data_IF_938864475827
#
_entry.id   IF_938864475827
#
_cell.length_a   1.000
_cell.length_b   1.000
_cell.length_c   1.000
_cell.angle_alpha   90.00
_cell.angle_beta   90.00
_cell.angle_gamma   90.00
#
_symmetry.space_group_name_H-M   'P 1'
#
loop_
_entity.id
_entity.type
_entity.pdbx_description
1 polymer ?
#
# COMPACT_ATOMS: atom_id res chain seq x y z
N UNK A 1 21.64 -1.71 17.74
CA UNK A 1 20.48 -0.98 18.56
C UNK A 1 19.71 -0.12 17.70
N UNK A 2 18.40 -0.42 17.50
CA UNK A 2 17.70 0.35 17.04
C UNK A 2 17.37 2.04 18.03
N UNK A 3 18.16 2.91 16.90
CA UNK A 3 18.15 4.18 17.34
C UNK A 3 16.45 4.43 18.35
N UNK A 4 16.61 4.97 19.42
CA UNK A 4 15.73 6.12 19.89
C UNK A 4 14.76 6.41 18.95
N UNK A 5 13.44 5.99 17.89
CA UNK A 5 13.11 7.11 16.71
C UNK A 5 11.69 6.35 16.51
N UNK A 6 10.82 7.57 16.35
CA UNK A 6 9.51 7.14 16.18
C UNK A 6 9.88 7.69 14.61
N UNK A 7 8.87 6.79 13.96
CA UNK A 7 8.57 7.41 12.32
C UNK A 7 6.76 7.22 12.35
N UNK A 8 6.65 8.31 11.73
CA UNK A 8 5.16 8.78 11.30
C UNK A 8 4.93 9.33 10.17
N UNK A 9 3.67 8.49 9.68
CA UNK A 9 3.64 8.54 7.89
C UNK A 9 2.23 9.50 8.41
N UNK A 10 2.36 10.26 6.96
CA UNK A 10 1.16 11.46 6.52
C UNK A 10 1.25 11.28 5.53
N UNK A 11 0.18 10.75 5.38
CA UNK A 11 -0.61 10.76 4.06
C UNK A 11 -0.69 12.35 3.22
N UNK A 12 -1.09 11.77 1.85
CA UNK A 12 -1.87 12.85 0.82
C UNK A 12 -3.06 13.27 1.13
N UNK A 13 -3.03 14.53 1.21
CA UNK A 13 -4.99 15.28 1.07
C UNK A 13 -5.23 15.06 -0.25
N UNK A 14 -5.06 14.44 -1.45
CA UNK A 14 -5.02 14.35 -2.75
C UNK A 14 -5.05 13.46 -3.53
N UNK A 15 -5.54 13.13 -4.63
CA UNK A 15 -5.04 12.17 -5.36
C UNK A 15 -4.24 12.04 -5.88
N UNK A 16 -3.83 13.11 -6.68
CA UNK A 16 -2.70 13.76 -7.93
C UNK A 16 -2.42 15.28 -7.47
N UNK A 17 -2.40 15.63 -6.35
CA UNK A 17 -1.69 17.22 -6.49
C UNK A 17 -2.68 18.10 -7.52
N UNK A 18 -3.76 18.00 -7.62
CA UNK A 18 -4.90 18.78 -8.17
C UNK A 18 -4.97 19.89 -7.39
N UNK A 19 -5.54 21.06 -8.10
CA UNK A 19 -6.10 22.02 -7.03
C UNK A 19 -7.27 22.94 -8.26
N UNK A 20 -8.43 22.86 -8.32
CA UNK A 20 -9.32 21.80 -7.05
C UNK A 20 -8.92 20.33 -7.35
N UNK A 21 -8.91 19.91 -6.37
CA UNK A 21 -8.77 17.89 -5.91
C UNK A 21 -9.83 17.16 -7.43
N UNK A 22 -9.69 16.60 -7.67
CA UNK A 22 -10.83 15.63 -8.22
C UNK A 22 -11.64 15.87 -9.34
N UNK A 23 -10.68 16.71 -9.96
CA UNK A 23 -11.46 17.55 -11.08
C UNK A 23 -10.76 16.86 -12.72
N UNK A 24 -11.75 16.49 -13.46
CA UNK A 24 -11.64 15.50 -14.69
C UNK A 24 -11.22 16.96 -15.68
N UNK A 25 -9.66 16.22 -16.36
CA UNK A 25 -8.87 16.86 -17.24
C UNK A 25 -8.07 17.94 -16.40
N UNK A 26 -8.13 18.34 -15.38
CA UNK A 26 -7.45 19.16 -14.62
C UNK A 26 -6.00 18.27 -14.14
N UNK A 27 -5.02 19.50 -14.63
CA UNK A 27 -3.62 19.65 -14.42
C UNK A 27 -3.06 19.18 -12.67
N UNK A 28 -2.16 18.72 -12.30
CA UNK A 28 -1.49 18.37 -11.15
C UNK A 28 -0.34 19.66 -11.01
N UNK A 29 -0.09 20.29 -10.21
CA UNK A 29 0.51 21.27 -9.22
C UNK A 29 1.76 20.67 -9.31
N UNK A 30 2.88 21.43 -10.36
CA UNK A 30 4.08 20.89 -11.01
C UNK A 30 5.53 22.34 -10.42
N UNK A 31 6.41 22.50 -9.33
CA UNK A 31 6.21 21.56 -7.99
C UNK A 31 4.93 21.40 -7.27
N UNK A 32 4.61 20.30 -6.91
CA UNK A 32 3.79 19.92 -5.91
C UNK A 32 3.69 20.86 -4.67
N UNK A 33 2.73 21.31 -4.19
CA UNK A 33 3.38 21.96 -2.51
C UNK A 33 2.82 21.25 -1.57
N UNK A 34 2.20 20.51 -1.49
CA UNK A 34 2.05 19.16 -0.67
C UNK A 34 2.95 18.24 -0.01
N UNK A 35 3.92 18.21 -1.41
CA UNK A 35 5.45 17.60 -0.67
C UNK A 35 5.93 17.79 0.33
N UNK A 36 5.98 19.39 0.87
CA UNK A 36 6.38 19.96 1.48
C UNK A 36 6.11 19.70 3.39
N UNK A 37 5.03 18.75 3.66
CA UNK A 37 3.97 18.70 4.77
C UNK A 37 3.84 17.51 4.99
N UNK A 38 3.22 16.83 3.70
CA UNK A 38 2.12 15.82 3.51
C UNK A 38 3.09 14.60 2.44
N UNK A 39 2.55 13.50 2.65
CA UNK A 39 2.65 12.61 1.08
C UNK A 39 4.18 11.95 1.78
N UNK A 40 4.68 11.66 3.01
CA UNK A 40 5.53 11.10 3.33
C UNK A 40 5.94 10.65 4.53
N UNK A 41 7.35 10.02 5.02
CA UNK A 41 7.17 9.97 6.58
C UNK A 41 8.60 10.48 7.32
N UNK A 42 8.03 11.17 8.59
CA UNK A 42 8.83 11.62 8.89
C UNK A 42 9.53 10.72 10.40
N UNK A 43 10.36 11.19 10.82
CA UNK A 43 11.58 10.58 12.30
C UNK A 43 11.32 11.68 13.24
N UNK A 44 11.05 11.34 14.87
CA UNK A 44 11.07 12.09 15.53
C UNK A 44 12.31 11.01 16.28
N UNK A 45 12.67 11.85 17.80
CA UNK A 45 13.23 11.56 18.63
C UNK A 45 12.16 10.77 19.90
N UNK A 46 12.19 9.85 20.17
CA UNK A 46 11.29 8.80 20.92
C UNK A 46 11.14 10.28 22.65
N UNK A 47 12.56 10.14 22.95
CA UNK A 47 12.97 10.60 23.91
C UNK A 47 12.64 12.50 24.27
N UNK A 48 12.19 13.25 22.95
CA UNK A 48 12.05 14.40 23.48
C UNK A 48 10.43 14.61 23.30
N UNK A 49 9.93 14.62 24.06
CA UNK A 49 8.14 15.14 23.69
C UNK A 49 8.14 16.37 23.37
N UNK A 50 7.03 17.24 22.84
CA UNK A 50 6.64 18.50 22.23
C UNK A 50 6.82 18.82 20.86
N UNK A 51 7.99 17.77 20.05
CA UNK A 51 8.02 17.88 18.42
C UNK A 51 7.10 18.07 17.58
N UNK A 52 7.13 18.72 16.82
CA UNK A 52 6.50 18.63 15.58
C UNK A 52 6.64 18.55 14.17
N UNK A 53 6.51 18.29 12.98
CA UNK A 53 6.88 18.31 12.02
C UNK A 53 8.01 19.39 11.55
N UNK A 54 7.77 20.92 12.02
CA UNK A 54 8.26 21.76 11.48
C UNK A 54 9.47 21.96 12.31
N UNK A 55 9.42 21.43 13.74
CA UNK A 55 10.31 21.68 14.80
C UNK A 55 10.94 20.29 15.52
N UNK A 56 11.50 19.32 15.53
CA UNK A 56 12.19 18.34 15.50
C UNK A 56 12.00 17.04 14.42
N UNK A 57 10.99 17.29 13.78
CA UNK A 57 10.75 16.35 12.49
C UNK A 57 11.70 16.30 11.41
N UNK A 58 12.24 14.85 10.96
CA UNK A 58 13.53 15.22 9.77
C UNK A 58 12.40 13.98 8.49
N UNK A 59 12.85 14.78 7.44
CA UNK A 59 11.71 14.06 6.60
C UNK A 59 12.77 12.94 6.18
N UNK A 60 11.85 11.15 7.00
CA UNK A 60 12.87 9.86 6.00
C UNK A 60 12.48 9.64 4.55
N UNK A 61 11.39 9.76 4.16
CA UNK A 61 10.83 9.40 2.66
C UNK A 61 9.62 10.51 1.93
N UNK A 62 9.53 10.48 1.18
CA UNK A 62 8.52 11.19 -0.03
C UNK A 62 8.14 10.47 -0.67
N UNK A 63 7.02 11.25 -1.41
CA UNK A 63 6.50 10.51 -2.83
C UNK A 63 5.21 9.73 -2.37
N UNK A 64 4.54 9.38 -1.23
CA UNK A 64 3.72 8.47 -0.81
C UNK A 64 2.24 9.11 -0.39
N UNK A 65 1.23 8.27 -1.35
CA UNK A 65 0.26 8.50 -1.07
C UNK A 65 -0.71 8.46 0.02
N UNK A 66 -1.06 7.53 0.26
CA UNK A 66 -1.99 6.88 1.39
C UNK A 66 -1.02 5.47 1.94
N UNK A 67 -0.78 5.89 2.85
CA UNK A 67 0.19 4.98 3.71
C UNK A 67 -0.49 4.32 5.17
N UNK A 68 -1.44 3.02 5.05
CA UNK A 68 -2.20 2.55 5.77
C UNK A 68 -1.36 1.57 7.23
N UNK A 69 -0.48 1.43 6.89
CA UNK A 69 0.71 0.52 7.45
C UNK A 69 2.08 0.73 7.68
N UNK A 70 2.78 0.90 8.23
CA UNK A 70 4.31 0.47 8.52
C UNK A 70 4.76 -0.15 9.22
N UNK A 71 5.80 -0.89 9.01
CA UNK A 71 6.15 -1.47 9.84
C UNK A 71 8.13 -1.43 9.61
N UNK A 72 8.84 -1.62 10.91
CA UNK A 72 10.40 -1.84 10.84
C UNK A 72 11.00 -3.38 10.68
N UNK A 73 11.19 -3.48 9.99
CA UNK A 73 12.13 -5.40 9.47
C UNK A 73 13.24 -5.03 9.23
N UNK A 74 14.03 -6.09 9.99
CA UNK A 74 15.59 -6.13 9.15
C UNK A 74 16.24 -4.79 8.78
N UNK A 75 16.07 -3.86 9.77
CA UNK A 75 16.95 -2.22 9.26
C UNK A 75 16.48 -1.55 8.18
N UNK A 76 15.51 -1.65 7.96
CA UNK A 76 14.33 -0.97 7.02
C UNK A 76 12.79 -0.85 7.39
N UNK A 77 12.66 0.72 6.71
CA UNK A 77 10.61 0.48 7.07
C UNK A 77 9.98 -0.13 5.41
N UNK A 78 8.94 -1.00 6.32
CA UNK A 78 8.65 -1.21 5.19
C UNK A 78 7.17 -0.77 4.91
N UNK A 79 6.01 -0.06 3.57
CA UNK A 79 5.26 0.59 3.60
C UNK A 79 4.13 -0.39 2.93
N UNK A 80 2.49 -0.49 2.80
CA UNK A 80 1.88 -0.69 2.14
C UNK A 80 0.96 0.46 1.95
N UNK A 81 1.08 0.95 0.72
CA UNK A 81 0.35 2.07 0.01
C UNK A 81 -0.86 1.63 -0.91
N UNK A 82 -1.72 2.74 -0.50
CA UNK A 82 -3.13 2.77 -1.28
C UNK A 82 -2.43 3.53 -2.68
N UNK A 83 -2.67 3.91 -3.47
CA UNK A 83 -2.11 4.40 -4.85
C UNK A 83 -3.60 5.03 -5.01
N UNK A 84 -3.82 5.64 -6.67
CA UNK A 84 -4.69 6.82 -7.63
C UNK A 84 -5.64 5.87 -7.42
N UNK A 85 -6.96 6.73 -7.18
CA UNK A 85 -8.23 6.15 -7.73
C UNK A 85 -8.81 7.20 -9.33
N UNK A 86 -9.69 6.40 -9.55
CA UNK A 86 -10.21 6.91 -10.80
C UNK A 86 -9.64 7.38 -11.78
N UNK A 87 -9.00 6.46 -12.39
CA UNK A 87 -8.18 7.41 -13.63
C UNK A 87 -9.44 7.33 -14.98
N UNK A 88 -10.10 6.69 -14.72
CA UNK A 88 -11.19 7.01 -16.33
C UNK A 88 -12.08 7.85 -15.90
N UNK A 89 -12.35 7.64 -15.11
CA UNK A 89 -13.58 9.33 -14.70
C UNK A 89 -12.72 10.86 -14.94
N UNK A 90 -11.56 10.85 -14.24
CA UNK A 90 -10.70 11.98 -14.94
C UNK A 90 -10.49 12.06 -15.77
N UNK A 91 -9.50 10.68 -16.56
CA UNK A 91 -8.77 10.93 -17.71
C UNK A 91 -9.66 9.95 -18.51
N UNK A 92 -10.58 9.83 -19.30
CA UNK A 92 -11.52 8.91 -20.05
C UNK A 92 -10.95 8.86 -21.43
N UNK A 93 -10.39 9.89 -21.47
CA UNK A 93 -9.64 10.13 -23.06
C UNK A 93 -8.69 9.06 -23.18
N UNK A 94 -8.21 8.73 -22.11
CA UNK A 94 -6.24 7.98 -21.85
C UNK A 94 -6.78 6.46 -21.28
N UNK A 95 -7.53 6.83 -20.50
CA UNK A 95 -8.03 4.93 -19.29
C UNK A 95 -9.17 4.97 -19.42
N UNK A 96 -9.46 3.88 -19.63
CA UNK A 96 -10.99 2.82 -19.70
C UNK A 96 -11.06 2.61 -18.39
N UNK A 97 -12.49 2.32 -17.99
CA UNK A 97 -12.85 1.64 -16.64
C UNK A 97 -12.02 0.48 -16.39
N UNK A 98 -11.95 -0.88 -17.27
CA UNK A 98 -10.79 -1.73 -17.40
C UNK A 98 -9.47 -1.00 -16.73
N UNK A 99 -8.79 0.10 -17.22
CA UNK A 99 -7.53 0.15 -16.91
C UNK A 99 -7.61 0.91 -15.52
N UNK A 100 -8.35 1.52 -14.96
CA UNK A 100 -8.71 2.08 -13.73
C UNK A 100 -9.56 0.55 -12.47
N UNK A 101 -9.68 -0.12 -13.10
CA UNK A 101 -9.79 -1.59 -12.50
C UNK A 101 -8.67 -2.18 -11.86
N UNK A 102 -7.54 -1.91 -13.13
CA UNK A 102 -6.24 -3.28 -13.21
C UNK A 102 -5.42 -2.49 -13.39
N UNK A 103 -5.25 -0.97 -13.06
CA UNK A 103 -3.55 -0.20 -13.58
C UNK A 103 -2.92 -0.23 -12.09
N UNK A 104 -3.49 0.85 -11.62
CA UNK A 104 -2.24 1.01 -10.48
C UNK A 104 -2.36 0.66 -9.40
N UNK A 105 -0.95 -0.35 -8.74
CA UNK A 105 -1.12 -1.14 -8.29
C UNK A 105 -0.85 -0.92 -6.62
N UNK A 106 -1.06 -1.54 -5.81
CA UNK A 106 -0.91 -1.52 -4.53
C UNK A 106 0.27 -2.22 -4.08
N UNK A 107 1.61 -1.19 -3.99
CA UNK A 107 2.71 -1.70 -3.50
C UNK A 107 3.25 -1.67 -2.29
N UNK A 108 4.21 -3.05 -2.04
CA UNK A 108 4.82 -2.69 -0.77
C UNK A 108 6.31 -2.05 -0.93
N UNK A 109 6.46 -0.75 -0.59
CA UNK A 109 7.77 -0.41 -0.49
C UNK A 109 8.97 -0.86 0.74
N UNK A 110 9.93 -0.81 0.34
CA UNK A 110 10.88 -0.58 1.01
C UNK A 110 11.59 0.35 1.42
N UNK A 111 11.74 1.37 2.54
CA UNK A 111 12.24 2.65 2.24
C UNK A 111 13.45 2.59 3.45
N UNK A 112 14.29 3.06 3.09
CA UNK A 112 15.50 4.05 3.57
C UNK A 112 15.69 5.45 3.70
N UNK A 113 16.41 6.35 4.20
CA UNK A 113 16.57 7.60 4.44
C UNK A 113 16.91 7.79 3.13
N UNK A 114 15.62 8.84 2.68
CA UNK A 114 15.99 10.07 1.85
C UNK A 114 15.32 9.06 0.53
N UNK A 115 14.27 8.04 0.80
CA UNK A 115 13.54 7.14 -0.48
C UNK A 115 12.62 8.25 -0.88
N UNK A 116 12.49 8.16 -2.32
CA UNK A 116 11.43 9.03 -3.02
C UNK A 116 10.37 7.83 -3.85
N UNK A 117 9.38 7.37 -4.06
CA UNK A 117 8.39 6.95 -4.16
C UNK A 117 7.60 7.76 -5.28
N UNK A 118 7.33 8.21 -5.67
CA UNK A 118 7.06 9.19 -7.14
C UNK A 118 5.94 9.86 -7.02
N UNK A 119 4.93 9.55 -5.92
CA UNK A 119 3.80 10.63 -5.63
C UNK A 119 4.18 12.00 -5.55
N UNK A 120 3.20 12.97 -6.36
CA UNK A 120 2.05 12.94 -6.93
C UNK A 120 2.46 12.41 -8.82
N UNK A 121 3.66 12.39 -9.12
CA UNK A 121 4.34 12.59 -10.73
C UNK A 121 4.36 11.45 -11.38
N UNK A 122 3.91 10.36 -10.46
CA UNK A 122 4.00 8.75 -10.89
C UNK A 122 3.20 7.85 -10.09
N UNK A 123 2.80 6.66 -10.69
CA UNK A 123 1.90 5.53 -10.25
C UNK A 123 2.92 3.87 -10.27
N UNK A 124 3.10 2.93 -9.99
CA UNK A 124 3.17 1.76 -10.33
C UNK A 124 2.54 1.21 -11.06
N UNK A 125 2.48 1.21 -12.52
CA UNK A 125 1.60 -0.22 -13.01
C UNK A 125 1.38 -1.39 -12.61
N UNK A 126 0.33 -2.59 -12.14
CA UNK A 126 0.33 -3.26 -12.08
C UNK A 126 0.49 -4.30 -13.28
N UNK A 127 -0.59 -4.27 -14.41
CA UNK A 127 0.15 -5.13 -15.34
C UNK A 127 1.26 -4.94 -16.20
N UNK A 128 2.22 -3.99 -16.16
CA UNK A 128 3.10 -3.35 -17.11
C UNK A 128 4.84 -3.54 -16.09
N UNK A 129 4.51 -3.79 -14.61
CA UNK A 129 5.32 -3.80 -13.23
C UNK A 129 6.23 -2.80 -13.77
N UNK A 130 6.01 -1.51 -14.07
CA UNK A 130 6.37 -0.55 -14.02
C UNK A 130 6.21 1.03 -13.90
N UNK A 131 7.00 2.23 -13.41
CA UNK A 131 5.97 3.12 -13.16
C UNK A 131 6.17 3.96 -14.43
N UNK A 132 4.40 4.51 -14.14
CA UNK A 132 3.99 5.68 -15.71
C UNK A 132 3.95 7.00 -15.20
N UNK A 133 4.42 7.52 -15.71
CA UNK A 133 3.92 9.00 -15.41
C UNK A 133 2.54 9.14 -15.55
N UNK A 134 1.89 9.76 -14.61
CA UNK A 134 0.40 10.53 -13.96
C UNK A 134 0.06 11.47 -14.85
N UNK A 135 -1.39 11.09 -15.53
CA UNK A 135 -2.18 11.82 -16.35
C UNK A 135 -2.42 13.63 -15.93
N UNK A 136 -1.93 13.64 -14.91
CA UNK A 136 -2.04 15.17 -14.35
C UNK A 136 -0.92 15.64 -14.67
N UNK A 137 0.33 14.89 -15.17
CA UNK A 137 1.32 15.43 -15.71
C UNK A 137 2.10 15.17 -16.88
N UNK A 138 1.06 14.82 -17.64
CA UNK A 138 0.85 14.22 -19.17
C UNK A 138 1.24 12.85 -19.87
N UNK A 139 1.02 11.95 -18.15
CA UNK A 139 1.47 10.73 -18.95
C UNK A 139 0.55 10.31 -19.71
N UNK A 140 0.17 9.26 -20.60
CA UNK A 140 -0.58 8.76 -21.40
C UNK A 140 -0.77 7.60 -21.58
N UNK A 141 -0.50 6.79 -19.88
CA UNK A 141 -0.53 5.49 -19.90
C UNK A 141 0.15 4.07 -20.37
N UNK A 142 1.52 4.89 -21.15
CA UNK A 142 2.27 3.96 -21.21
C UNK A 142 3.63 4.60 -20.73
N UNK A 143 4.30 5.78 -21.07
CA UNK A 143 5.43 6.92 -20.63
C UNK A 143 5.33 6.96 -19.56
N UNK A 144 6.65 6.42 -19.13
CA UNK A 144 7.09 6.21 -17.46
C UNK A 144 8.93 7.11 -17.34
N UNK A 145 9.31 7.97 -18.63
CA UNK A 145 10.52 8.52 -18.44
C UNK A 145 10.72 9.61 -17.26
N UNK A 146 9.96 10.38 -17.01
CA UNK A 146 9.48 11.13 -15.62
C UNK A 146 10.08 10.54 -14.10
N UNK A 147 9.71 8.82 -14.61
CA UNK A 147 9.63 7.98 -13.33
C UNK A 147 11.21 7.10 -13.21
N UNK A 148 12.67 7.51 -13.89
CA UNK A 148 13.12 6.62 -13.54
C UNK A 148 13.56 6.82 -12.41
N UNK A 149 13.67 7.74 -11.82
CA UNK A 149 14.79 7.95 -10.86
C UNK A 149 14.24 7.85 -9.19
N UNK A 150 12.15 7.27 -8.92
CA UNK A 150 11.73 6.64 -7.99
C UNK A 150 12.35 5.47 -7.37
N UNK A 151 11.93 5.27 -6.05
CA UNK A 151 12.15 3.59 -5.35
C UNK A 151 11.70 2.94 -5.75
N UNK A 152 11.11 1.47 -6.93
CA UNK A 152 10.22 0.96 -7.38
C UNK A 152 9.85 -0.02 -5.86
N UNK A 153 8.73 -0.38 -6.11
CA UNK A 153 8.45 -1.47 -4.95
C UNK A 153 9.10 -2.40 -5.05
N UNK A 154 9.33 -3.18 -3.80
CA UNK A 154 9.76 -4.68 -3.66
C UNK A 154 8.90 -5.50 -3.79
N UNK A 155 7.29 -5.54 -4.15
CA UNK A 155 6.48 -6.44 -4.34
C UNK A 155 5.19 -5.68 -4.71
N UNK A 156 4.38 -5.91 -5.47
CA UNK A 156 3.23 -5.27 -6.29
C UNK A 156 1.83 -6.26 -6.30
N UNK A 157 0.83 -5.56 -5.72
CA UNK A 157 -0.40 -6.13 -5.68
C UNK A 157 -1.43 -5.46 -6.68
N UNK A 158 -2.70 -5.98 -6.83
CA UNK A 158 -3.18 -6.02 -7.51
C UNK A 158 -4.05 -4.79 -7.83
N UNK A 159 -4.57 -4.14 -8.54
CA UNK A 159 -5.49 -2.57 -8.31
C UNK A 159 -6.41 -2.63 -6.75
N UNK A 160 -6.49 -2.00 -6.45
CA UNK A 160 -7.87 -1.24 -5.58
C UNK A 160 -7.83 -2.31 -4.57
N UNK A 161 -6.91 -3.35 -4.20
CA UNK A 161 -6.74 -4.40 -3.04
C UNK A 161 -6.81 -3.92 -2.09
N UNK A 162 -6.55 -2.49 -1.60
CA UNK A 162 -6.39 -1.82 -0.33
C UNK A 162 -5.73 -2.66 0.52
N UNK A 163 -4.11 -2.69 0.95
CA UNK A 163 -3.51 -3.00 1.63
C UNK A 163 -3.55 -2.16 3.06
N UNK A 164 -4.11 -2.58 4.33
CA UNK A 164 -4.13 -2.20 5.38
C UNK A 164 -3.56 -2.86 6.74
N UNK A 165 -2.55 -3.56 6.69
CA UNK A 165 -1.75 -3.76 7.70
C UNK A 165 -0.97 -4.61 6.83
N UNK A 166 0.49 -4.93 7.76
CA UNK A 166 1.93 -5.58 7.17
C UNK A 166 2.26 -6.21 8.17
N UNK A 167 2.62 -7.86 8.53
CA UNK A 167 3.09 -8.54 9.57
C UNK A 167 4.19 -9.32 9.17
N UNK A 168 5.88 -9.18 9.43
CA UNK A 168 6.63 -9.95 8.58
C UNK A 168 6.69 -11.33 9.91
N UNK A 169 6.31 -12.66 9.80
CA UNK A 169 6.07 -13.85 10.55
C UNK A 169 7.64 -14.27 11.26
N UNK A 170 7.72 -13.92 12.12
CA UNK A 170 9.26 -14.40 13.23
C UNK A 170 8.73 -15.52 13.80
N UNK A 171 7.86 -16.38 13.57
CA UNK A 171 7.15 -17.44 14.50
C UNK A 171 7.78 -18.94 13.58
N UNK A 172 7.61 -19.56 14.61
CA UNK A 172 8.01 -21.39 14.25
C UNK A 172 6.75 -21.77 13.96
N UNK A 173 5.74 -22.03 14.45
CA UNK A 173 4.52 -22.69 14.17
C UNK A 173 4.04 -23.16 12.65
N UNK A 174 4.34 -22.54 11.74
CA UNK A 174 4.26 -21.95 10.48
C UNK A 174 5.03 -22.70 9.53
N UNK A 175 4.86 -23.61 8.44
CA UNK A 175 6.08 -24.29 7.71
C UNK A 175 7.13 -22.84 7.59
N UNK A 176 8.35 -23.68 7.31
CA UNK A 176 9.67 -22.76 7.17
C UNK A 176 9.07 -21.87 5.97
N UNK A 177 8.56 -22.19 4.84
CA UNK A 177 8.57 -21.25 4.02
C UNK A 177 7.57 -19.80 4.46
N UNK A 178 7.20 -19.46 5.61
CA UNK A 178 6.61 -18.70 5.88
C UNK A 178 7.59 -17.31 6.81
N UNK A 179 8.88 -18.00 7.12
CA UNK A 179 9.68 -17.17 8.31
C UNK A 179 10.10 -16.31 7.42
N UNK A 180 10.06 -14.72 8.11
CA UNK A 180 10.94 -13.92 7.32
C UNK A 180 9.94 -13.33 5.89
N UNK A 181 8.72 -13.73 5.42
CA UNK A 181 7.97 -13.39 4.69
C UNK A 181 7.29 -12.19 5.78
N UNK A 182 5.99 -11.74 4.76
CA UNK A 182 5.12 -10.50 5.03
C UNK A 182 4.21 -10.80 4.88
N UNK A 183 2.73 -11.10 5.91
CA UNK A 183 1.82 -11.20 5.87
C UNK A 183 1.13 -10.08 5.08
N UNK A 184 0.16 -9.79 4.64
CA UNK A 184 -0.83 -8.57 4.41
C UNK A 184 -2.15 -8.15 4.09
N UNK A 185 -2.71 -7.97 5.21
CA UNK A 185 -4.49 -7.77 5.20
C UNK A 185 -4.78 -6.53 3.96
N UNK A 186 -5.76 -7.37 3.02
CA UNK A 186 -6.12 -6.53 2.13
C UNK A 186 -7.66 -6.46 2.65
N UNK A 187 -8.22 -4.96 3.07
CA UNK A 187 -9.80 -4.89 2.84
C UNK A 187 -10.48 -4.94 1.77
N UNK A 188 -9.83 -4.76 0.92
CA UNK A 188 -10.89 -4.88 -0.38
C UNK A 188 -11.58 -3.90 -1.37
N UNK A 189 -11.54 -3.50 -3.08
CA UNK A 189 -11.85 -3.00 -3.39
C UNK A 189 -13.20 -2.45 -3.01
N UNK A 190 -13.82 -1.06 -3.58
CA UNK A 190 -14.49 -0.36 -3.72
C UNK A 190 -14.66 0.13 -5.47
N UNK A 191 -13.70 -0.03 -6.15
CA UNK A 191 -13.98 1.02 -7.55
C UNK A 191 -13.63 0.40 -8.69
N UNK A 192 -14.23 -1.19 -8.62
CA UNK A 192 -13.18 -1.62 -9.87
C UNK A 192 -14.15 -1.85 -10.33
N UNK A 193 -15.37 -1.30 -10.61
CA UNK A 193 -16.60 -1.29 -11.72
C UNK A 193 -16.14 -1.48 -12.78
N UNK A 194 -16.41 -2.18 -14.04
CA UNK A 194 -17.47 -3.08 -14.06
C UNK A 194 -17.22 -4.09 -13.48
N UNK A 195 -15.65 -4.11 -13.59
CA UNK A 195 -15.02 -5.70 -12.97
C UNK A 195 -15.25 -6.09 -11.70
N UNK A 196 -15.50 -7.38 -11.22
CA UNK A 196 -15.88 -7.81 -9.95
C UNK A 196 -14.88 -7.49 -8.75
N UNK A 197 -15.33 -6.67 -7.20
CA UNK A 197 -14.37 -6.14 -6.38
C UNK A 197 -13.07 -7.31 -6.06
N UNK A 198 -12.42 -7.05 -5.82
CA UNK A 198 -11.36 -8.29 -5.42
C UNK A 198 -10.46 -7.39 -3.95
N UNK A 199 -9.30 -8.40 -3.73
CA UNK A 199 -8.92 -8.16 -2.45
C UNK A 199 -9.84 -8.92 -1.46
N UNK A 200 -9.91 -8.76 -0.14
CA UNK A 200 -10.70 -8.88 1.06
C UNK A 200 -9.97 -10.07 1.17
N UNK A 201 -8.73 -10.09 1.43
CA UNK A 201 -7.67 -11.79 1.93
C UNK A 201 -6.72 -11.15 2.59
N UNK A 202 -6.28 -12.15 3.35
CA UNK A 202 -4.81 -11.96 3.69
C UNK A 202 -3.52 -12.92 2.35
N UNK A 203 -2.62 -12.28 2.17
CA UNK A 203 -1.89 -12.28 1.46
C UNK A 203 -0.29 -13.03 2.55
N UNK A 204 0.51 -13.78 1.74
CA UNK A 204 2.07 -13.79 2.48
C UNK A 204 2.86 -13.41 0.79
N UNK A 205 3.92 -12.88 0.86
CA UNK A 205 4.89 -12.27 0.31
C UNK A 205 6.12 -13.04 0.46
N UNK A 206 6.81 -14.03 0.58
CA UNK A 206 8.26 -14.41 0.29
C UNK A 206 9.25 -13.57 0.33
N UNK A 207 10.15 -13.36 1.18
CA UNK A 207 11.18 -12.24 1.08
C UNK A 207 12.06 -13.10 1.80
N UNK A 208 13.61 -12.26 1.26
CA UNK A 208 14.71 -13.08 1.71
C UNK A 208 15.52 -11.23 1.39
N UNK A 209 16.53 -10.77 2.06
CA UNK A 209 17.64 -9.68 2.10
C UNK A 209 16.63 -8.00 1.39
N UNK A 210 15.40 -8.67 2.13
CA UNK A 210 14.71 -7.15 1.55
C UNK A 210 14.30 -7.11 0.54
N UNK A 211 14.14 -8.03 -0.16
CA UNK A 211 13.30 -7.97 -1.51
C UNK A 211 12.47 -9.55 -1.60
N UNK A 212 11.35 -9.09 -2.62
CA UNK A 212 10.31 -10.49 -3.18
C UNK A 212 11.30 -11.66 -3.37
N UNK A 213 11.04 -12.79 -3.02
CA UNK A 213 11.81 -13.77 -3.91
C UNK A 213 10.94 -15.30 -4.02
N UNK A 214 9.77 -14.49 -4.64
CA UNK A 214 8.59 -15.04 -5.72
C UNK A 214 7.43 -14.15 -5.34
N UNK A 215 6.33 -14.86 -6.17
CA UNK A 215 5.12 -14.22 -6.22
C UNK A 215 4.33 -14.25 -4.85
N UNK A 216 3.75 -13.21 -4.65
CA UNK A 216 2.74 -13.64 -3.53
C UNK A 216 1.45 -14.60 -3.66
N UNK A 217 1.18 -15.57 -2.13
CA UNK A 217 0.05 -16.48 -2.49
C UNK A 217 -1.05 -15.94 -1.56
N UNK A 218 -2.55 -16.13 -1.99
CA UNK A 218 -2.77 -15.80 -1.16
C UNK A 218 -3.17 -16.96 0.20
N UNK A 219 -3.27 -16.46 1.49
CA UNK A 219 -3.28 -17.20 2.42
C UNK A 219 -4.49 -17.41 3.49
N UNK A 220 -5.13 -16.97 3.09
CA UNK A 220 -6.15 -16.96 4.13
C UNK A 220 -7.37 -15.86 3.00
N UNK A 221 -8.88 -16.32 2.79
CA UNK A 221 -9.53 -15.98 2.00
C UNK A 221 -11.07 -15.94 2.63
N UNK A 222 -12.06 -15.98 1.30
CA UNK A 222 -13.68 -15.79 1.88
C UNK A 222 -14.69 -15.20 2.49
N UNK A 223 -13.51 -14.35 3.34
CA UNK A 223 -14.51 -12.76 3.81
C UNK A 223 -15.47 -12.38 3.34
N UNK A 224 -15.82 -12.35 1.96
CA UNK A 224 -16.57 -11.59 1.17
C UNK A 224 -17.87 -12.52 1.37
N UNK A 225 -17.98 -13.76 2.03
CA UNK A 225 -19.17 -14.73 1.72
C UNK A 225 -19.43 -15.07 0.61
N UNK A 226 -19.01 -13.99 -0.38
CA UNK A 226 -19.85 -14.66 -2.06
C UNK A 226 -18.98 -14.34 -2.94
N UNK A 227 -18.82 -15.23 -4.57
CA UNK A 227 -18.33 -15.00 -5.09
C UNK A 227 -19.19 -15.12 -6.61
N UNK A 228 -18.95 -14.00 -7.27
CA UNK A 228 -17.91 -13.02 -7.95
C UNK A 228 -19.09 -11.63 -6.88
N UNK A 229 -18.00 -10.69 -6.01
CA UNK A 229 -18.30 -9.72 -5.69
C UNK A 229 -18.52 -8.41 -6.55
N UNK A 230 -19.91 -8.05 -6.60
CA UNK A 230 -20.07 -6.84 -7.48
C UNK A 230 -20.36 -5.35 -7.06
N UNK A 231 -20.68 -5.74 -5.57
CA UNK A 231 -21.42 -4.33 -4.92
C UNK A 231 -20.26 -4.50 -3.66
N UNK A 232 -19.15 -3.54 -2.82
CA UNK A 232 -18.35 -3.76 -1.95
C UNK A 232 -19.47 -3.75 -0.80
N UNK A 233 -20.41 -3.11 -0.73
CA UNK A 233 -21.44 -3.26 0.60
C UNK A 233 -21.48 -4.39 1.05
N UNK A 234 -21.71 -5.39 -0.17
CA UNK A 234 -22.60 -6.66 0.04
C UNK A 234 -21.23 -7.74 0.66
N UNK A 235 -20.10 -7.56 1.26
CA UNK A 235 -19.38 -8.29 1.90
C UNK A 235 -19.47 -8.81 3.13
N UNK A 236 -19.29 -9.56 3.65
CA UNK A 236 -19.70 -10.12 4.77
C UNK A 236 -18.56 -9.75 5.67
N UNK A 237 -17.63 -9.83 5.87
CA UNK A 237 -16.02 -8.88 6.17
C UNK A 237 -15.09 -8.58 5.75
N UNK A 238 -14.43 -7.86 6.14
CA UNK A 238 -13.00 -7.41 5.29
C UNK A 238 -11.72 -7.58 6.55
N UNK A 239 -10.68 -7.91 5.89
CA UNK A 239 -9.69 -8.01 6.65
C UNK A 239 -9.15 -6.62 6.89
N UNK A 240 -9.09 -6.50 8.20
CA UNK A 240 -7.74 -4.80 8.79
C UNK A 240 -6.59 -5.14 9.49
N UNK A 241 -6.75 -6.03 10.08
CA UNK A 241 -5.32 -6.14 10.98
C UNK A 241 -4.93 -7.69 11.07
N UNK A 242 -3.57 -7.59 11.15
CA UNK A 242 -2.69 -9.19 11.47
C UNK A 242 -2.14 -8.73 12.79
N UNK A 243 -1.95 -9.63 13.51
CA UNK A 243 -1.42 -9.73 14.94
C UNK A 243 -0.62 -11.47 14.85
N UNK A 244 0.33 -11.68 15.42
CA UNK A 244 1.66 -12.63 15.55
C UNK A 244 1.34 -12.73 16.83
N UNK A 245 0.86 -14.13 17.57
CA UNK A 245 0.89 -14.33 18.99
C UNK A 245 2.34 -15.00 19.22
N UNK A 246 2.96 -15.32 21.02
CA UNK A 246 3.73 -15.79 21.04
C UNK A 246 4.03 -16.95 20.96
N UNK A 247 3.01 -17.71 20.20
CA UNK A 247 2.75 -19.44 19.86
C UNK A 247 2.98 -19.21 18.66
N UNK A 248 3.34 -18.32 17.90
CA UNK A 248 3.59 -17.85 16.24
C UNK A 248 2.05 -18.52 15.45
N UNK A 249 0.93 -18.39 16.19
CA UNK A 249 -0.14 -17.92 15.54
C UNK A 249 -0.54 -17.04 15.09
N UNK A 250 -1.09 -16.40 14.31
CA UNK A 250 -1.64 -15.50 13.52
C UNK A 250 -3.45 -15.28 13.72
N UNK A 251 -3.30 -13.65 14.01
CA UNK A 251 -5.01 -13.32 14.36
C UNK A 251 -5.65 -12.47 13.16
N UNK A 252 -6.48 -12.78 12.56
CA UNK A 252 -6.98 -11.99 11.75
C UNK A 252 -7.70 -11.11 12.17
N UNK A 253 -8.03 -9.89 11.96
CA UNK A 253 -8.85 -9.17 12.66
C UNK A 253 -9.85 -8.38 11.29
N UNK A 254 -10.97 -7.99 11.49
CA UNK A 254 -12.21 -7.70 10.13
C UNK A 254 -12.78 -6.36 10.96
N UNK A 255 -12.90 -5.30 10.01
CA UNK A 255 -13.72 -3.92 10.30
C UNK A 255 -15.00 -4.10 10.39
N UNK A 256 -16.17 -4.89 9.55
CA UNK A 256 -17.23 -4.68 9.61
C UNK A 256 -18.06 -5.34 10.51
N UNK A 257 -17.58 -6.88 10.90
CA UNK A 257 -18.56 -7.12 12.26
C UNK A 257 -17.78 -7.27 13.61
N UNK A 258 -16.43 -6.71 13.72
CA UNK A 258 -15.61 -6.97 14.69
C UNK A 258 -15.19 -8.22 14.90
N UNK A 259 -15.43 -8.71 13.97
CA UNK A 259 -14.59 -10.34 14.20
C UNK A 259 -13.15 -10.90 14.25
N UNK A 260 -12.75 -11.34 15.04
CA UNK A 260 -11.28 -12.37 14.87
C UNK A 260 -11.18 -13.58 14.83
N UNK A 261 -10.38 -14.00 13.71
CA UNK A 261 -10.16 -15.43 13.57
C UNK A 261 -8.35 -15.51 14.04
N UNK A 262 -8.30 -16.74 14.46
CA UNK A 262 -6.98 -17.24 14.72
C UNK A 262 -6.87 -18.34 14.16
N UNK A 263 -5.25 -17.94 13.52
CA UNK A 263 -5.08 -19.44 12.45
C UNK A 263 -3.98 -19.73 12.88
N UNK A 264 -3.80 -21.26 13.07
CA UNK A 264 -2.67 -22.14 13.37
C UNK A 264 -2.82 -23.41 12.32
N UNK A 265 -0.95 -23.58 12.37
CA UNK A 265 -0.69 -24.49 11.65
C UNK A 265 -0.96 -25.79 12.38
N UNK A 266 -2.15 -27.02 11.96
CA UNK A 266 -2.27 -28.24 12.51
C UNK A 266 -0.84 -29.75 11.55
N UNK A 267 -0.19 -29.23 11.30
CA UNK A 267 0.78 -30.25 10.85
C UNK A 267 0.01 -31.32 9.54
N UNK A 268 -1.20 -30.51 8.99
CA UNK A 268 -1.67 -31.76 8.06
C UNK A 268 -1.26 -30.93 6.74
#
# INVERSE_FOLDING_TARGET
>A
MAADRCNINVGAPSNACQNPDRQKGVKGQDPCPLLGKHAGIWKFDENKPGQTQEAGGTRFATGLRQMPAITWHEGALYIVMHNRDQLDVFWPDTFTAKDNAERPAEPLYRAVQGSDFGWPYCFYDYPMKRFLTNPEYGGDGKDGARCATFTAPVAAFPAHWAPVDIKFYTGNQFPAKYRGGAFIAFHGSWNRAPLPQAGYNVTFQPMAGGKATGDFEVFADGFTGKSPLMNPGDAVARPDGIAQAPDGSLYIGESQKGKIWRVMYTGK
#
